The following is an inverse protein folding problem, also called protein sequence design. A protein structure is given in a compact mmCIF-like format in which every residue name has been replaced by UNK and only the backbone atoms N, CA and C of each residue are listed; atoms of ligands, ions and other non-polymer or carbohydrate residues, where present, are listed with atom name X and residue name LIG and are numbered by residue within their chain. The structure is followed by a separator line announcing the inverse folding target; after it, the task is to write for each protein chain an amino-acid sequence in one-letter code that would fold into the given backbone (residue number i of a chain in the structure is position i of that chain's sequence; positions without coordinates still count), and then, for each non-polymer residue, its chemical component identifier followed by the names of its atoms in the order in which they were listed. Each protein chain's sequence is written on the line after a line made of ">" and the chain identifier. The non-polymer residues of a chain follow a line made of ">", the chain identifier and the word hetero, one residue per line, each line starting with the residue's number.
data_IF_217025398489
#
_entry.id   IF_217025398489
#
_cell.length_a   1.000
_cell.length_b   1.000
_cell.length_c   1.000
_cell.angle_alpha   90.00
_cell.angle_beta   90.00
_cell.angle_gamma   90.00
#
_symmetry.space_group_name_H-M   'P 1'
#
loop_
_entity.id
_entity.type
_entity.pdbx_description
1 polymer ?
#
# COMPACT_ATOMS: atom_id res chain seq x y z
N UNK A 1 -11.43 -6.12 -19.94
CA UNK A 1 -11.89 -4.76 -21.16
C UNK A 1 -10.47 -4.28 -20.97
N UNK A 2 -9.98 -3.59 -21.92
CA UNK A 2 -9.00 -2.63 -22.00
C UNK A 2 -9.37 -1.12 -21.80
N UNK A 3 -8.73 -0.64 -21.01
CA UNK A 3 -8.89 0.65 -20.37
C UNK A 3 -8.37 1.68 -21.60
N UNK A 4 -9.05 2.35 -22.71
CA UNK A 4 -8.65 3.19 -23.47
C UNK A 4 -8.88 5.13 -23.30
N UNK A 5 -8.00 5.76 -22.83
CA UNK A 5 -8.26 7.06 -22.76
C UNK A 5 -8.43 8.14 -23.99
N UNK A 6 -9.32 8.96 -23.80
CA UNK A 6 -9.62 9.95 -24.84
C UNK A 6 -8.34 10.98 -26.03
N UNK A 7 -7.67 10.86 -24.90
CA UNK A 7 -6.22 11.96 -25.37
C UNK A 7 -5.08 11.08 -24.65
N UNK A 8 -3.91 11.71 -25.23
CA UNK A 8 -2.50 11.13 -25.08
C UNK A 8 -2.20 11.49 -23.88
N UNK A 9 -2.86 10.49 -22.47
CA UNK A 9 -2.23 11.20 -21.19
C UNK A 9 -0.97 10.31 -21.08
N UNK A 10 -0.38 10.05 -19.80
CA UNK A 10 0.76 9.27 -19.54
C UNK A 10 0.07 7.82 -18.94
N UNK A 11 0.56 6.36 -19.61
CA UNK A 11 0.44 5.34 -18.98
C UNK A 11 -0.04 5.41 -17.72
N UNK A 12 0.58 5.54 -16.69
CA UNK A 12 0.20 5.93 -15.37
C UNK A 12 -0.63 5.93 -15.09
N UNK A 13 -1.45 7.09 -15.84
CA UNK A 13 -2.94 7.26 -15.26
C UNK A 13 -4.00 6.37 -15.82
N UNK A 14 -3.40 5.23 -16.69
CA UNK A 14 -4.68 4.39 -17.14
C UNK A 14 -4.24 3.30 -16.45
N UNK A 15 -2.79 2.58 -16.24
CA UNK A 15 -2.47 1.50 -15.75
C UNK A 15 -2.62 1.50 -14.04
N UNK A 16 -2.75 2.83 -13.85
CA UNK A 16 -2.90 2.66 -11.72
C UNK A 16 -4.84 2.19 -11.80
N UNK A 17 -4.84 1.51 -10.75
CA UNK A 17 -6.05 0.92 -10.06
C UNK A 17 -5.50 0.67 -8.72
N UNK A 18 -7.21 0.53 -8.30
CA UNK A 18 -7.23 0.23 -6.98
C UNK A 18 -7.26 -1.49 -6.08
N UNK A 19 -6.38 -2.48 -6.93
CA UNK A 19 -6.84 -3.87 -6.34
C UNK A 19 -6.82 -3.80 -4.86
N UNK A 20 -7.90 -5.47 -4.69
CA UNK A 20 -8.36 -5.53 -3.32
C UNK A 20 -7.61 -6.97 -3.20
N UNK A 21 -7.22 -7.66 -4.04
CA UNK A 21 -6.21 -8.71 -4.03
C UNK A 21 -4.70 -8.83 -3.59
N UNK A 22 -4.46 -8.82 -2.50
CA UNK A 22 -2.97 -8.70 -1.91
C UNK A 22 -2.31 -10.16 -2.00
N UNK A 23 -0.93 -10.02 -1.95
CA UNK A 23 -0.29 -11.56 -1.42
C UNK A 23 -0.19 -11.48 0.08
N UNK A 24 -0.01 -10.53 0.73
CA UNK A 24 0.25 -10.44 1.88
C UNK A 24 1.84 -10.42 2.45
N UNK A 25 2.70 -10.24 0.84
CA UNK A 25 3.87 -10.38 1.51
C UNK A 25 4.34 -8.87 2.11
N UNK A 26 5.29 -8.84 2.52
CA UNK A 26 5.86 -7.67 3.21
C UNK A 26 6.16 -6.45 2.21
N UNK A 27 6.37 -5.29 2.37
CA UNK A 27 6.59 -4.29 1.64
C UNK A 27 8.14 -3.67 2.54
N UNK A 28 9.41 -3.69 1.92
CA UNK A 28 10.53 -3.29 2.03
C UNK A 28 10.30 -2.11 2.62
N UNK A 29 10.93 -1.46 3.68
CA UNK A 29 11.56 -0.31 4.46
C UNK A 29 11.27 0.67 3.14
N UNK A 30 12.34 0.60 2.54
CA UNK A 30 13.07 1.41 1.93
C UNK A 30 11.98 1.85 0.63
N UNK A 31 10.89 0.33 0.03
CA UNK A 31 9.84 1.12 -0.83
C UNK A 31 8.44 2.21 -0.60
N UNK A 32 8.27 0.99 0.98
CA UNK A 32 7.40 2.09 1.78
C UNK A 32 7.76 3.54 1.85
N UNK A 33 8.72 4.00 2.66
CA UNK A 33 9.44 5.53 2.72
C UNK A 33 9.59 5.97 1.61
N UNK A 34 10.21 5.37 0.24
CA UNK A 34 10.04 6.40 -0.77
C UNK A 34 8.57 6.58 -1.62
N UNK A 35 7.49 6.06 -1.12
CA UNK A 35 6.93 6.46 -1.32
C UNK A 35 6.00 7.21 -0.40
N UNK A 36 6.01 7.49 0.66
CA UNK A 36 5.73 8.56 1.59
C UNK A 36 6.43 9.73 1.56
N UNK A 37 7.99 9.39 0.84
CA UNK A 37 9.13 10.94 0.17
C UNK A 37 8.28 11.26 -0.74
N UNK A 38 7.95 10.39 -1.98
CA UNK A 38 6.97 11.16 -3.18
C UNK A 38 5.75 11.73 -2.29
N UNK A 39 4.76 11.20 -1.84
CA UNK A 39 3.46 11.57 -1.21
C UNK A 39 3.84 13.37 -0.59
N UNK A 40 5.03 13.76 0.11
CA UNK A 40 5.35 14.62 1.00
C UNK A 40 5.65 15.85 -0.19
N UNK A 41 5.59 15.46 -1.27
CA UNK A 41 6.59 16.86 -2.80
C UNK A 41 4.78 17.24 -2.89
N UNK A 42 3.81 16.62 -2.42
CA UNK A 42 2.52 17.49 -3.00
C UNK A 42 2.35 18.56 -2.47
N UNK A 43 1.80 19.53 -3.12
CA UNK A 43 2.05 21.05 -3.04
C UNK A 43 0.36 21.09 -1.82
N UNK A 44 0.91 21.82 -0.78
CA UNK A 44 -0.67 22.50 0.33
C UNK A 44 -0.54 23.77 0.48
N UNK A 45 -2.01 23.98 0.94
CA UNK A 45 -2.05 25.60 1.14
C UNK A 45 -0.70 25.95 2.43
N UNK A 46 -0.15 27.45 1.41
CA UNK A 46 0.90 28.14 2.72
C UNK A 46 1.77 27.22 2.80
N UNK A 47 2.20 26.33 1.88
CA UNK A 47 3.24 25.12 1.97
C UNK A 47 3.63 24.80 3.84
N UNK A 48 2.22 24.42 4.04
CA UNK A 48 2.04 24.35 5.37
C UNK A 48 2.96 22.59 5.41
N UNK A 49 2.46 21.41 4.89
CA UNK A 49 2.24 20.31 4.31
C UNK A 49 1.90 19.18 5.59
N UNK A 50 0.80 19.81 5.96
CA UNK A 50 -0.08 19.16 6.99
C UNK A 50 -0.28 17.72 7.27
N UNK A 51 -0.03 17.22 5.43
CA UNK A 51 -0.13 15.54 6.07
C UNK A 51 0.68 14.99 7.38
N UNK A 52 0.30 13.46 7.76
CA UNK A 52 0.82 12.46 8.66
C UNK A 52 0.45 11.60 7.91
N UNK A 53 1.60 10.70 8.12
CA UNK A 53 1.24 8.95 7.76
C UNK A 53 1.62 7.96 9.46
N UNK A 54 0.21 7.55 9.63
CA UNK A 54 0.27 6.59 10.28
C UNK A 54 0.35 5.18 9.67
N UNK A 55 1.15 4.19 9.89
CA UNK A 55 1.46 2.83 9.59
C UNK A 55 1.41 2.04 10.70
N UNK A 56 0.60 0.47 10.37
CA UNK A 56 0.77 -0.48 10.87
C UNK A 56 0.94 -1.53 9.76
N UNK A 57 1.65 -2.70 9.89
CA UNK A 57 1.41 -3.86 9.48
C UNK A 57 1.19 -4.88 9.88
N UNK A 58 0.93 -5.86 9.33
CA UNK A 58 0.17 -7.05 9.28
C UNK A 58 1.41 -7.36 10.34
N UNK A 59 1.01 -7.88 11.90
CA UNK A 59 1.77 -8.37 12.71
C UNK A 59 2.55 -7.58 13.88
N UNK A 60 2.26 -6.04 13.28
CA UNK A 60 2.26 -5.18 14.38
C UNK A 60 1.36 -5.37 15.25
N UNK A 61 1.80 -4.53 16.72
CA UNK A 61 0.90 -4.99 17.94
C UNK A 61 0.02 -4.09 17.52
N UNK A 62 0.06 -3.19 16.70
CA UNK A 62 -1.28 -2.03 16.47
C UNK A 62 -2.06 -2.53 15.95
N UNK A 63 -2.03 -3.22 14.79
CA UNK A 63 -2.67 -4.21 13.63
C UNK A 63 -4.03 -4.32 14.01
N UNK A 64 -4.28 -5.01 14.89
CA UNK A 64 -5.45 -5.14 15.13
C UNK A 64 -6.62 -3.60 15.58
N UNK A 65 -5.99 -2.66 15.90
CA UNK A 65 -6.55 -1.60 16.20
C UNK A 65 -6.82 -0.88 14.86
N UNK A 66 -5.91 -0.83 14.12
CA UNK A 66 -5.82 -0.36 12.86
C UNK A 66 -6.95 -1.03 11.92
N UNK A 67 -7.49 -2.46 11.72
CA UNK A 67 -7.99 -3.08 11.27
C UNK A 67 -9.30 -3.04 12.25
N UNK A 68 -9.88 -2.49 12.87
CA UNK A 68 -11.25 -2.12 13.72
C UNK A 68 -11.70 -0.96 13.55
N UNK A 69 -10.91 0.49 12.93
CA UNK A 69 -11.09 1.41 12.77
C UNK A 69 -11.98 1.17 11.36
N UNK A 70 -11.73 0.08 10.55
CA UNK A 70 -11.84 0.04 8.80
C UNK A 70 -13.79 -0.22 9.35
N UNK A 71 -14.38 -0.15 8.05
CA UNK A 71 -15.85 -0.64 7.81
C UNK A 71 -15.39 -2.33 7.58
N UNK A 72 -16.54 -3.29 7.80
CA UNK A 72 -16.76 -4.26 7.96
C UNK A 72 -15.93 -5.00 6.44
N UNK A 73 -16.42 -4.29 5.67
CA UNK A 73 -16.14 -4.92 4.12
C UNK A 73 -14.48 -4.12 3.72
N UNK A 74 -14.03 -3.67 4.29
CA UNK A 74 -12.96 -3.27 3.91
C UNK A 74 -11.61 -4.23 4.81
N UNK A 75 -12.17 -4.29 6.05
CA UNK A 75 -11.51 -5.35 6.78
C UNK A 75 -10.96 -6.71 5.49
N UNK A 76 -11.95 -7.24 4.84
CA UNK A 76 -12.00 -8.79 4.58
C UNK A 76 -10.57 -8.62 3.23
N UNK A 77 -10.57 -7.17 2.63
CA UNK A 77 -8.86 -7.55 1.76
C UNK A 77 -7.92 -6.50 2.89
N UNK A 78 -8.12 -5.98 3.64
CA UNK A 78 -6.87 -4.60 4.26
C UNK A 78 -6.21 -5.68 5.28
N UNK A 79 -6.64 -6.83 5.41
CA UNK A 79 -6.35 -7.62 6.43
C UNK A 79 -4.69 -8.42 5.97
N UNK A 80 -4.88 -8.28 4.44
CA UNK A 80 -4.06 -9.13 3.66
C UNK A 80 -2.87 -7.94 3.02
N UNK A 81 -3.05 -6.77 3.18
CA UNK A 81 -2.44 -5.72 2.59
C UNK A 81 -1.13 -5.28 2.72
N UNK A 82 -0.49 -5.47 3.51
CA UNK A 82 0.68 -4.91 4.23
C UNK A 82 1.94 -6.37 5.09
N UNK A 83 1.96 -7.35 4.91
CA UNK A 83 2.26 -8.44 5.37
C UNK A 83 3.73 -7.35 6.66
N UNK A 84 4.59 -8.31 7.18
CA UNK A 84 5.83 -7.98 8.11
C UNK A 84 7.21 -8.53 7.10
N UNK A 85 7.72 -7.32 7.20
CA UNK A 85 9.27 -7.78 6.66
C UNK A 85 10.14 -8.99 7.18
N UNK A 86 10.25 -9.82 6.82
CA UNK A 86 10.48 -11.20 7.27
C UNK A 86 12.27 -11.35 7.82
N UNK A 87 12.94 -10.20 7.34
CA UNK A 87 13.66 -9.74 8.17
C UNK A 87 13.72 -9.18 9.87
N UNK A 88 13.23 -9.01 10.00
CA UNK A 88 12.39 -8.67 11.08
C UNK A 88 11.91 -10.11 12.07
N UNK A 89 11.44 -10.97 11.36
CA UNK A 89 10.93 -12.48 11.87
C UNK A 89 12.03 -13.72 11.72
N UNK A 90 13.08 -13.51 11.49
CA UNK A 90 13.99 -14.51 11.26
C UNK A 90 13.22 -15.62 10.07
N UNK A 91 14.41 -16.83 9.80
CA UNK A 91 14.50 -17.33 8.58
C UNK A 91 13.10 -18.31 8.30
N UNK A 92 12.07 -17.95 7.88
CA UNK A 92 11.06 -19.03 6.96
C UNK A 92 10.32 -17.63 6.12
N UNK A 93 10.27 -18.53 4.09
CA UNK A 93 9.90 -19.48 3.95
C UNK A 93 9.12 -18.66 2.46
N UNK A 94 10.24 -18.28 1.65
CA UNK A 94 9.97 -17.98 0.15
C UNK A 94 8.73 -18.00 -0.54
N UNK A 95 8.94 -16.43 -1.46
CA UNK A 95 8.17 -15.71 -2.82
C UNK A 95 6.70 -16.61 -3.28
N UNK A 96 5.81 -15.37 -3.37
CA UNK A 96 4.55 -15.64 -4.86
C UNK A 96 4.84 -14.38 -5.39
N UNK A 97 5.48 -14.13 -6.49
CA UNK A 97 4.96 -12.47 -7.51
C UNK A 97 3.60 -12.65 -7.35
N UNK A 98 3.15 -11.26 -7.22
CA UNK A 98 1.80 -11.30 -8.04
C UNK A 98 1.80 -10.81 -9.53
N UNK A 99 1.19 -11.69 -10.12
CA UNK A 99 1.14 -11.66 -11.62
C UNK A 99 -0.49 -10.89 -11.80
N UNK A 100 -0.36 -9.69 -13.11
CA UNK A 100 -1.76 -8.83 -13.12
C UNK A 100 -2.71 -10.37 -13.69
N UNK A 101 -3.82 -10.67 -13.01
CA UNK A 101 -4.86 -11.32 -13.94
C UNK A 101 -5.50 -10.54 -14.86
#
# INVERSE_FOLDING_TARGET
>A
MSRAPDHPVAPLFVDRWSPRSFSGEAIPDADLLTAFEAARWAPSASNVQPWRFIVARNGDAAWPVFLDLLMPRNRLWAAQSLGVDRDRLGDAGRAARCDRA
#
